data_IF_870349749438
#
_entry.id   IF_870349749438
#
_cell.length_a   1.000
_cell.length_b   1.000
_cell.length_c   1.000
_cell.angle_alpha   90.00
_cell.angle_beta   90.00
_cell.angle_gamma   90.00
#
_symmetry.space_group_name_H-M   'P 1'
#
loop_
_entity.id
_entity.type
_entity.pdbx_description
1 polymer ?
#
# COMPACT_ATOMS: atom_id res chain seq x y z
N UNK A 1 19.26 49.96 35.47
CA UNK A 1 17.22 48.97 35.69
C UNK A 1 17.46 48.14 34.78
N UNK A 2 18.48 46.97 34.28
CA UNK A 2 18.29 46.27 33.22
C UNK A 2 17.83 44.48 34.24
N UNK A 3 18.91 44.50 35.65
CA UNK A 3 19.19 43.40 36.39
C UNK A 3 18.15 42.77 36.96
N UNK A 4 16.65 43.38 37.19
CA UNK A 4 15.53 43.30 38.01
C UNK A 4 14.47 42.92 36.67
N UNK A 5 14.89 42.81 35.71
CA UNK A 5 13.51 42.04 34.40
C UNK A 5 14.07 40.81 34.25
N UNK A 6 15.01 40.17 34.94
CA UNK A 6 15.52 38.83 33.90
C UNK A 6 15.25 37.56 35.50
N UNK A 7 14.66 38.36 36.35
CA UNK A 7 14.37 37.18 37.50
C UNK A 7 12.84 36.69 37.80
N UNK A 8 11.90 36.80 36.82
CA UNK A 8 10.90 36.38 36.94
C UNK A 8 10.07 35.14 35.40
N UNK A 9 11.64 34.88 34.85
CA UNK A 9 11.28 33.87 34.10
C UNK A 9 10.94 32.54 34.67
N UNK A 10 9.60 32.25 34.42
CA UNK A 10 9.78 31.10 35.30
C UNK A 10 9.83 29.90 33.75
N UNK A 11 10.93 28.78 33.78
CA UNK A 11 11.06 28.15 32.86
C UNK A 11 9.90 27.39 32.83
N UNK A 12 9.22 27.63 31.12
CA UNK A 12 8.39 26.51 30.46
C UNK A 12 8.59 25.05 31.08
N UNK A 13 7.56 24.30 31.35
CA UNK A 13 7.69 22.93 32.36
C UNK A 13 8.10 22.09 30.63
N UNK A 14 8.87 20.67 30.67
CA UNK A 14 9.89 20.53 29.60
C UNK A 14 8.28 19.84 28.82
N UNK A 15 8.29 19.79 27.10
CA UNK A 15 7.12 18.82 26.58
C UNK A 15 7.18 17.91 26.57
N UNK A 16 5.27 17.88 26.94
CA UNK A 16 5.53 16.29 27.20
C UNK A 16 6.20 15.03 26.20
N UNK A 17 6.49 14.33 27.01
CA UNK A 17 7.80 13.31 25.81
C UNK A 17 6.42 12.69 24.60
N UNK A 18 7.56 12.66 23.93
CA UNK A 18 6.62 12.14 22.42
C UNK A 18 5.94 10.97 22.82
N UNK A 19 4.64 10.15 22.95
CA UNK A 19 5.25 8.57 22.81
C UNK A 19 5.34 8.26 22.14
N UNK A 20 6.29 7.22 22.14
CA UNK A 20 7.44 6.33 21.41
C UNK A 20 5.95 5.71 20.28
N UNK A 21 6.16 6.34 18.59
CA UNK A 21 5.33 5.94 17.83
C UNK A 21 5.23 4.18 18.19
N UNK A 22 3.41 4.61 18.03
CA UNK A 22 2.63 3.98 19.05
C UNK A 22 3.09 2.18 18.11
N UNK A 23 3.31 1.01 19.13
CA UNK A 23 3.28 -0.44 18.41
C UNK A 23 2.00 -0.98 18.11
N UNK A 24 1.14 -0.02 18.07
CA UNK A 24 -0.07 -0.35 17.72
C UNK A 24 -0.42 -0.75 15.65
N UNK A 25 0.58 0.47 15.21
CA UNK A 25 0.37 0.61 13.69
C UNK A 25 1.09 -0.49 13.24
N UNK A 26 2.04 -0.78 13.97
CA UNK A 26 3.54 -2.19 13.10
C UNK A 26 2.79 -3.47 13.04
N UNK A 27 1.65 -3.90 13.49
CA UNK A 27 0.67 -5.10 13.01
C UNK A 27 0.18 -5.19 12.11
N UNK A 28 -1.02 -3.51 12.01
CA UNK A 28 -1.73 -3.53 10.45
C UNK A 28 -0.99 -3.26 9.23
N UNK A 29 0.65 -2.34 9.50
CA UNK A 29 1.40 -2.62 8.62
C UNK A 29 2.15 -3.60 8.02
N UNK A 30 2.14 -5.10 8.40
CA UNK A 30 2.47 -6.07 8.21
C UNK A 30 1.50 -6.75 7.63
N UNK A 31 0.30 -6.86 7.65
CA UNK A 31 -0.95 -7.10 7.55
C UNK A 31 -0.92 -6.74 6.08
N UNK A 32 -0.88 -5.14 5.80
CA UNK A 32 -1.02 -4.47 4.55
C UNK A 32 -0.15 -5.23 3.63
N UNK A 33 1.01 -4.94 4.05
CA UNK A 33 2.77 -5.16 3.41
C UNK A 33 2.08 -7.05 2.52
N UNK A 34 1.42 -7.58 3.61
CA UNK A 34 1.54 -9.07 3.60
C UNK A 34 1.02 -9.59 2.20
N UNK A 35 -0.42 -8.78 2.15
CA UNK A 35 -1.51 -8.61 1.39
C UNK A 35 -0.70 -7.96 0.08
N UNK A 36 0.08 -6.99 0.49
CA UNK A 36 0.40 -6.13 -1.18
C UNK A 36 1.47 -7.40 -1.32
N UNK A 37 2.19 -8.25 -1.08
CA UNK A 37 2.97 -9.35 -1.30
C UNK A 37 2.12 -10.46 -2.32
N UNK A 38 0.89 -10.63 -1.43
CA UNK A 38 -0.25 -11.64 -2.20
C UNK A 38 -0.57 -10.92 -3.81
N UNK A 39 -1.17 -10.01 -3.27
CA UNK A 39 -1.42 -9.30 -4.57
C UNK A 39 -0.48 -9.47 -5.95
N UNK A 40 0.93 -8.95 -5.51
CA UNK A 40 2.09 -8.83 -6.51
C UNK A 40 2.12 -10.26 -6.58
N UNK A 41 1.93 -11.74 -6.30
CA UNK A 41 2.34 -12.77 -6.60
C UNK A 41 0.97 -13.19 -7.31
N UNK A 42 -0.15 -12.97 -7.32
CA UNK A 42 -1.37 -13.08 -8.31
C UNK A 42 -0.96 -12.23 -9.32
N UNK A 43 -0.66 -11.35 -9.14
CA UNK A 43 0.31 -10.23 -10.56
C UNK A 43 1.18 -11.24 -11.43
N UNK A 44 1.99 -11.49 -10.93
CA UNK A 44 2.99 -12.26 -11.61
C UNK A 44 2.40 -13.53 -12.51
N UNK A 45 1.19 -14.15 -11.45
CA UNK A 45 0.39 -15.26 -12.42
C UNK A 45 -0.15 -14.63 -13.32
N UNK A 46 -1.05 -13.22 -13.10
CA UNK A 46 -1.43 -12.62 -14.66
C UNK A 46 -0.98 -12.31 -15.54
N UNK A 47 0.65 -12.43 -15.14
CA UNK A 47 1.98 -11.56 -16.47
C UNK A 47 2.14 -13.32 -17.41
N UNK A 48 2.01 -14.17 -17.03
CA UNK A 48 2.65 -15.60 -17.13
C UNK A 48 1.29 -15.68 -18.36
N UNK A 49 0.12 -15.51 -17.93
CA UNK A 49 -0.78 -15.49 -18.85
C UNK A 49 -0.85 -14.64 -20.04
N UNK A 50 -0.86 -12.73 -19.31
CA UNK A 50 -1.19 -11.89 -20.27
C UNK A 50 0.37 -11.08 -20.26
N UNK A 51 1.01 -11.10 -21.16
CA UNK A 51 2.69 -10.62 -21.05
C UNK A 51 2.41 -9.40 -21.00
N UNK A 52 3.45 -8.57 -20.16
CA UNK A 52 3.61 -7.17 -20.41
C UNK A 52 3.74 -6.43 -21.38
N UNK A 53 4.33 -6.69 -22.77
CA UNK A 53 4.15 -6.43 -24.20
C UNK A 53 2.47 -6.37 -24.03
N UNK A 54 1.82 -7.15 -24.23
CA UNK A 54 0.27 -6.85 -24.31
C UNK A 54 -0.29 -5.94 -23.60
N UNK A 55 -1.30 -5.40 -24.47
CA UNK A 55 -2.13 -4.24 -24.11
C UNK A 55 -3.01 -4.23 -22.83
N UNK A 56 -4.13 -3.86 -21.97
CA UNK A 56 -5.18 -4.14 -21.23
C UNK A 56 -5.84 -4.82 -21.60
N UNK A 57 -6.33 -3.99 -22.81
CA UNK A 57 -7.40 -4.13 -23.93
C UNK A 57 -7.27 -5.56 -24.45
N UNK A 58 -6.17 -5.58 -25.08
CA UNK A 58 -5.94 -7.76 -25.56
C UNK A 58 -6.13 -8.32 -24.13
N UNK A 59 -5.24 -8.02 -22.97
CA UNK A 59 -5.28 -9.07 -22.34
C UNK A 59 -6.59 -9.48 -21.26
N UNK A 60 -7.25 -8.64 -21.40
CA UNK A 60 -8.39 -8.43 -20.72
C UNK A 60 -9.41 -9.73 -20.64
N UNK A 61 -9.40 -10.06 -21.91
CA UNK A 61 -10.29 -11.74 -22.78
C UNK A 61 -9.94 -12.63 -22.12
N UNK A 62 -8.58 -13.09 -22.05
CA UNK A 62 -7.67 -14.09 -21.53
C UNK A 62 -7.57 -14.03 -20.03
N UNK A 63 -7.41 -12.68 -19.35
CA UNK A 63 -7.57 -12.61 -18.08
C UNK A 63 -9.00 -12.81 -17.06
N UNK A 64 -9.95 -12.34 -17.94
CA UNK A 64 -10.89 -13.19 -17.78
C UNK A 64 -11.13 -14.58 -17.21
N UNK A 65 -10.83 -14.89 -18.58
CA UNK A 65 -11.08 -16.30 -18.30
C UNK A 65 -10.41 -17.32 -17.06
N UNK A 66 -9.17 -16.78 -16.96
CA UNK A 66 -8.13 -17.18 -15.70
C UNK A 66 -8.88 -16.47 -14.36
N UNK A 67 -9.53 -15.46 -14.37
CA UNK A 67 -10.23 -14.82 -13.06
C UNK A 67 -11.24 -15.79 -12.32
N UNK A 68 -11.94 -16.09 -13.36
CA UNK A 68 -13.38 -16.72 -13.12
C UNK A 68 -12.52 -18.29 -12.62
N UNK A 69 -11.80 -18.70 -13.08
CA UNK A 69 -10.71 -20.18 -12.71
C UNK A 69 -10.53 -20.50 -11.56
N UNK A 70 -9.84 -19.31 -10.74
CA UNK A 70 -9.10 -19.02 -9.70
C UNK A 70 -10.13 -18.33 -8.48
N UNK A 71 -11.47 -17.55 -9.26
CA UNK A 71 -12.29 -17.35 -8.27
C UNK A 71 -11.98 -15.67 -7.90
N UNK A 72 -10.67 -15.30 -8.51
CA UNK A 72 -10.76 -13.70 -8.69
C UNK A 72 -11.31 -12.75 -9.61
N UNK A 73 -11.82 -11.96 -8.55
CA UNK A 73 -12.62 -10.41 -9.33
C UNK A 73 -11.87 -10.39 -10.52
N UNK A 74 -12.33 -10.16 -11.73
CA UNK A 74 -11.72 -9.51 -13.14
C UNK A 74 -10.66 -8.41 -12.56
N UNK A 75 -11.53 -6.92 -11.98
CA UNK A 75 -11.11 -6.18 -12.03
C UNK A 75 -9.95 -5.82 -11.28
N UNK A 76 -9.97 -6.98 -10.13
CA UNK A 76 -8.81 -7.24 -9.02
C UNK A 76 -7.75 -8.07 -9.70
N UNK A 77 -7.77 -8.64 -10.46
CA UNK A 77 -6.85 -9.55 -11.52
C UNK A 77 -6.06 -8.03 -12.60
N UNK A 78 -6.79 -7.59 -13.07
CA UNK A 78 -6.84 -6.51 -13.99
C UNK A 78 -5.16 -5.60 -13.18
N UNK A 79 -5.73 -4.86 -11.59
CA UNK A 79 -5.30 -3.94 -11.05
C UNK A 79 -3.95 -5.17 -10.53
N UNK A 80 -3.87 -6.10 -9.96
CA UNK A 80 -2.75 -6.92 -9.66
C UNK A 80 -1.53 -7.26 -10.61
N UNK A 81 -2.17 -7.47 -12.23
CA UNK A 81 -1.14 -7.10 -13.10
C UNK A 81 -0.40 -5.81 -13.36
N UNK A 82 -1.17 -5.04 -12.99
CA UNK A 82 -0.44 -3.39 -13.38
C UNK A 82 0.29 -3.35 -12.28
N UNK A 83 -0.23 -3.52 -10.77
CA UNK A 83 0.68 -3.54 -9.76
C UNK A 83 2.06 -4.55 -10.17
N UNK A 84 1.95 -5.51 -10.51
CA UNK A 84 3.20 -6.17 -10.43
C UNK A 84 4.41 -5.62 -11.99
N UNK A 85 3.49 -5.24 -13.27
CA UNK A 85 4.46 -4.61 -13.70
C UNK A 85 5.02 -3.30 -13.33
N UNK A 86 4.59 -2.48 -12.51
CA UNK A 86 5.18 -1.35 -12.14
C UNK A 86 5.68 -1.32 -10.68
N UNK A 87 5.16 -2.14 -9.65
CA UNK A 87 5.22 -1.61 -8.21
C UNK A 87 4.66 -1.07 -7.67
N UNK A 88 4.05 -0.43 -8.38
CA UNK A 88 3.30 1.51 -7.71
C UNK A 88 1.65 0.55 -7.16
N UNK A 89 1.77 0.85 -6.17
CA UNK A 89 0.31 -0.37 -5.07
C UNK A 89 -0.55 0.86 -5.26
N UNK A 90 -0.94 2.02 -6.43
CA UNK A 90 -2.20 2.92 -6.63
C UNK A 90 -2.34 2.22 -7.78
N UNK A 91 -2.25 1.18 -8.51
CA UNK A 91 -2.64 0.39 -9.34
C UNK A 91 -3.85 -0.33 -8.40
N UNK A 92 -3.82 -0.69 -7.66
CA UNK A 92 -4.85 -1.25 -6.65
C UNK A 92 -5.83 -0.63 -5.86
N UNK A 93 -5.91 0.74 -6.23
CA UNK A 93 -6.79 1.92 -6.00
C UNK A 93 -8.17 1.30 -6.35
N UNK A 94 -9.38 1.21 -5.33
CA UNK A 94 -10.86 1.09 -5.88
C UNK A 94 -10.90 -0.09 -6.30
N UNK A 95 -9.87 -1.40 -5.94
CA UNK A 95 -10.20 -2.28 -6.03
C UNK A 95 -10.35 -3.33 -4.49
N UNK A 96 -11.01 -4.54 -4.59
CA UNK A 96 -11.26 -4.83 -3.09
C UNK A 96 -10.04 -5.48 -2.95
N UNK A 97 -9.57 -4.84 -1.91
CA UNK A 97 -8.26 -5.83 -1.00
C UNK A 97 -8.72 -6.92 -0.09
#
# INVERSE_FOLDING_TARGET
>A
MVRQAVRDVRPAPPPPAEPPAAPTAAVPRRVVDDLAASTHAIGELMLDVAPAYLPDIEAADVLALLCEEIGEPFEHGLAARRYALSGDRRALHGTVL
#
